data_IF_336437453883
#
_entry.id   IF_336437453883
#
_cell.length_a   1.000
_cell.length_b   1.000
_cell.length_c   1.000
_cell.angle_alpha   90.00
_cell.angle_beta   90.00
_cell.angle_gamma   90.00
#
_symmetry.space_group_name_H-M   'P 1'
#
loop_
_entity.id
_entity.type
_entity.pdbx_description
1 polymer ?
#
# COMPACT_ATOMS: atom_id res chain seq x y z
N UNK A 1 28.06 11.60 -7.60
CA UNK A 1 27.39 11.82 -9.04
C UNK A 1 29.05 12.30 -9.48
N UNK A 2 28.98 11.45 -10.39
CA UNK A 2 30.21 11.50 -11.80
C UNK A 2 29.57 12.66 -12.67
N UNK A 3 30.61 13.51 -12.85
CA UNK A 3 30.69 14.79 -13.99
C UNK A 3 31.17 14.91 -15.16
N UNK A 4 32.40 14.30 -15.02
CA UNK A 4 33.13 13.28 -16.48
C UNK A 4 33.84 11.81 -16.52
N UNK A 5 34.54 11.45 -17.73
CA UNK A 5 35.08 10.01 -17.71
C UNK A 5 36.39 10.30 -16.60
N UNK A 6 36.99 11.41 -16.49
CA UNK A 6 38.08 11.17 -15.52
C UNK A 6 37.64 11.21 -14.13
N UNK A 7 36.62 11.78 -13.57
CA UNK A 7 36.11 11.77 -11.91
C UNK A 7 35.40 10.34 -11.84
N UNK A 8 35.05 9.66 -12.82
CA UNK A 8 34.52 8.26 -12.60
C UNK A 8 36.03 7.10 -12.34
N UNK A 9 36.86 7.79 -13.53
CA UNK A 9 38.13 6.72 -13.64
C UNK A 9 38.80 6.62 -11.82
N UNK A 10 39.08 8.10 -11.75
CA UNK A 10 39.62 8.36 -10.50
C UNK A 10 39.06 7.55 -9.16
N UNK A 11 37.26 7.88 -9.49
CA UNK A 11 37.21 7.26 -8.05
C UNK A 11 36.53 5.65 -8.21
N UNK A 12 37.09 5.17 -9.41
CA UNK A 12 36.59 3.71 -9.04
C UNK A 12 38.46 2.65 -9.93
N UNK A 13 39.35 3.86 -9.61
CA UNK A 13 40.32 2.92 -9.78
C UNK A 13 40.83 2.18 -10.85
N UNK A 14 40.32 2.93 -12.29
CA UNK A 14 40.08 2.34 -13.75
C UNK A 14 41.37 2.87 -13.77
N UNK A 15 42.04 1.64 -14.43
CA UNK A 15 43.51 2.45 -15.48
C UNK A 15 43.57 2.50 -16.84
N UNK A 16 42.31 2.11 -17.40
CA UNK A 16 42.27 1.70 -19.02
C UNK A 16 40.51 2.24 -19.37
N UNK A 17 40.32 2.88 -19.82
CA UNK A 17 38.48 3.29 -20.43
C UNK A 17 37.92 2.00 -20.81
N UNK A 18 38.70 1.25 -21.85
CA UNK A 18 38.53 -0.59 -21.99
C UNK A 18 37.66 -1.13 -20.51
N UNK A 19 38.71 -0.90 -19.92
CA UNK A 19 37.61 -1.62 -18.41
C UNK A 19 36.58 -1.44 -18.00
N UNK A 20 36.20 0.02 -18.29
CA UNK A 20 34.69 0.59 -18.12
C UNK A 20 33.31 0.02 -18.18
N UNK A 21 32.95 -0.93 -16.67
CA UNK A 21 31.70 -1.60 -17.37
C UNK A 21 30.52 -0.82 -17.76
N UNK A 22 29.89 -0.52 -18.67
CA UNK A 22 29.20 0.74 -18.99
C UNK A 22 27.75 0.68 -18.53
N UNK A 23 27.50 -0.85 -18.25
CA UNK A 23 26.15 -1.24 -17.89
C UNK A 23 25.96 -1.26 -16.60
N UNK A 24 26.97 -1.80 -15.80
CA UNK A 24 27.15 -1.24 -14.25
C UNK A 24 27.24 0.46 -14.05
N UNK A 25 27.74 1.18 -14.54
CA UNK A 25 28.13 2.42 -14.29
C UNK A 25 26.66 3.24 -14.58
N UNK A 26 25.82 2.44 -15.48
CA UNK A 26 24.39 3.40 -16.23
C UNK A 26 23.66 2.81 -15.07
N UNK A 27 23.79 1.58 -14.42
CA UNK A 27 22.71 1.19 -12.93
C UNK A 27 23.28 1.54 -11.60
N UNK A 28 24.02 1.83 -11.45
CA UNK A 28 24.42 1.76 -10.37
C UNK A 28 24.99 2.87 -9.86
N UNK A 29 25.71 3.89 -10.47
CA UNK A 29 25.81 5.31 -10.68
C UNK A 29 25.20 5.91 -10.43
N UNK A 30 25.43 7.33 -10.17
CA UNK A 30 25.15 8.73 -10.31
C UNK A 30 25.48 9.44 -11.22
N UNK A 31 24.79 9.50 -12.57
CA UNK A 31 25.68 9.62 -13.39
C UNK A 31 25.11 11.40 -14.09
N UNK A 32 25.77 12.28 -13.84
CA UNK A 32 25.34 13.76 -14.28
C UNK A 32 24.59 13.84 -15.87
N UNK A 33 23.72 14.79 -15.96
CA UNK A 33 23.66 14.88 -17.60
C UNK A 33 24.88 15.48 -19.03
N UNK A 34 25.93 15.76 -17.93
CA UNK A 34 27.00 16.33 -18.28
C UNK A 34 27.89 14.76 -19.07
N UNK A 35 27.76 13.98 -17.99
CA UNK A 35 28.65 12.69 -17.84
C UNK A 35 27.70 12.21 -19.27
N UNK A 36 26.96 11.88 -19.23
CA UNK A 36 25.96 10.97 -20.27
C UNK A 36 26.22 11.49 -21.94
N UNK A 37 26.37 13.49 -21.71
CA UNK A 37 25.90 13.96 -23.24
C UNK A 37 27.54 13.75 -23.33
N UNK A 38 28.64 13.45 -22.73
CA UNK A 38 30.16 13.25 -23.59
C UNK A 38 30.14 11.97 -23.57
N UNK A 39 29.20 10.95 -23.31
CA UNK A 39 29.65 9.86 -23.64
C UNK A 39 28.47 8.79 -24.44
N UNK A 40 27.51 9.46 -25.46
CA UNK A 40 26.08 9.15 -25.72
C UNK A 40 26.07 7.69 -26.46
N UNK A 41 27.35 7.14 -26.95
CA UNK A 41 27.56 6.15 -27.74
C UNK A 41 27.80 4.77 -26.69
N UNK A 42 28.11 4.73 -25.88
CA UNK A 42 28.84 3.95 -24.71
C UNK A 42 27.84 3.98 -23.88
N UNK A 43 27.13 4.98 -23.43
CA UNK A 43 25.76 4.66 -21.91
C UNK A 43 25.21 3.81 -22.46
N UNK A 44 24.63 2.99 -21.90
CA UNK A 44 23.32 2.29 -22.15
C UNK A 44 22.19 2.81 -21.66
N UNK A 45 21.17 3.29 -23.09
CA UNK A 45 20.50 3.99 -23.15
C UNK A 45 19.01 3.33 -21.89
N UNK A 46 18.56 2.68 -22.01
CA UNK A 46 17.77 1.79 -21.54
C UNK A 46 17.90 2.03 -20.10
N UNK A 47 19.35 1.79 -19.36
CA UNK A 47 19.60 1.59 -17.84
C UNK A 47 19.71 3.14 -17.52
N UNK A 48 20.24 4.15 -18.63
CA UNK A 48 19.55 5.71 -18.35
C UNK A 48 18.49 6.09 -17.83
N UNK A 49 17.31 5.89 -18.93
CA UNK A 49 16.00 6.28 -18.85
C UNK A 49 15.33 5.51 -17.71
N UNK A 50 16.01 4.31 -16.77
CA UNK A 50 15.18 3.89 -15.93
C UNK A 50 16.20 4.03 -14.38
N UNK A 51 17.43 4.18 -14.91
CA UNK A 51 17.91 4.38 -12.98
C UNK A 51 18.30 5.86 -12.91
N UNK A 52 18.86 6.69 -13.74
CA UNK A 52 19.01 8.11 -13.68
C UNK A 52 18.06 9.12 -14.04
N UNK A 53 18.42 10.13 -12.45
CA UNK A 53 18.03 11.55 -12.57
C UNK A 53 17.80 12.25 -13.96
N UNK A 54 16.87 12.40 -14.92
CA UNK A 54 16.96 13.35 -15.69
C UNK A 54 16.00 14.07 -16.10
N UNK A 55 16.43 15.48 -16.05
CA UNK A 55 15.63 17.05 -16.36
C UNK A 55 15.00 16.99 -17.75
N UNK A 56 13.80 17.59 -17.44
CA UNK A 56 12.61 17.24 -18.77
C UNK A 56 13.48 17.95 -19.93
N UNK A 57 14.60 18.91 -19.51
CA UNK A 57 15.13 19.53 -21.05
C UNK A 57 15.90 18.99 -21.25
N UNK A 58 16.67 17.70 -20.79
CA UNK A 58 17.47 16.63 -21.66
C UNK A 58 16.74 15.99 -22.15
N UNK A 59 15.47 14.83 -21.72
CA UNK A 59 14.44 14.23 -21.85
C UNK A 59 14.11 14.74 -23.53
N UNK A 60 13.53 15.52 -23.18
CA UNK A 60 13.16 16.73 -24.60
C UNK A 60 14.30 16.67 -25.70
N UNK A 61 15.65 16.25 -25.08
CA UNK A 61 16.78 16.86 -26.38
C UNK A 61 17.14 15.23 -26.95
N UNK A 62 17.32 14.33 -26.07
CA UNK A 62 17.24 12.87 -26.22
C UNK A 62 16.48 11.68 -26.20
N UNK A 63 14.98 12.67 -26.31
CA UNK A 63 13.92 11.55 -26.09
C UNK A 63 13.54 10.49 -27.44
N UNK A 64 14.59 10.65 -28.06
CA UNK A 64 14.50 9.50 -29.13
C UNK A 64 15.61 8.28 -29.14
N UNK A 65 16.61 8.56 -28.04
CA UNK A 65 17.61 7.23 -27.42
C UNK A 65 16.62 7.07 -26.18
N UNK A 66 15.76 7.22 -25.51
CA UNK A 66 15.35 7.17 -24.29
C UNK A 66 13.95 6.21 -24.70
N UNK A 67 13.98 5.29 -23.48
CA UNK A 67 13.02 4.29 -23.54
C UNK A 67 11.64 4.64 -22.45
N UNK A 68 10.77 5.07 -22.81
CA UNK A 68 10.21 5.84 -22.37
C UNK A 68 8.80 5.86 -21.48
N UNK A 69 8.79 4.10 -21.44
CA UNK A 69 7.88 3.59 -20.29
C UNK A 69 8.64 3.80 -18.80
N UNK A 70 10.01 3.49 -19.04
CA UNK A 70 10.56 3.80 -17.82
C UNK A 70 11.00 5.20 -17.37
N UNK A 71 10.88 6.05 -18.19
CA UNK A 71 11.26 7.63 -18.59
C UNK A 71 9.68 8.20 -17.68
N UNK A 72 8.21 7.80 -17.65
CA UNK A 72 7.29 7.88 -17.35
C UNK A 72 7.40 7.39 -15.68
N UNK A 73 7.33 5.79 -15.51
CA UNK A 73 7.68 5.25 -14.43
C UNK A 73 8.44 6.45 -13.66
N UNK A 74 9.81 6.81 -13.82
CA UNK A 74 10.89 6.90 -12.88
C UNK A 74 11.17 8.55 -12.79
N UNK A 75 10.95 9.15 -13.54
CA UNK A 75 11.06 10.55 -13.54
C UNK A 75 10.28 11.12 -12.96
N UNK A 76 10.52 12.55 -12.73
CA UNK A 76 9.27 13.59 -11.87
C UNK A 76 9.27 14.29 -12.99
N UNK A 77 8.30 14.29 -14.17
CA UNK A 77 7.85 14.89 -14.64
C UNK A 77 6.70 15.70 -14.64
N UNK A 78 6.37 16.95 -14.92
CA UNK A 78 5.50 18.34 -14.91
C UNK A 78 4.55 17.24 -15.82
N UNK A 79 2.73 17.88 -15.55
CA UNK A 79 1.92 17.87 -16.17
C UNK A 79 1.97 17.96 -17.37
N UNK A 80 2.02 19.33 -17.95
CA UNK A 80 2.33 20.33 -19.17
C UNK A 80 3.35 19.30 -19.99
N UNK A 81 4.40 18.46 -19.83
CA UNK A 81 5.38 18.14 -20.22
C UNK A 81 4.91 16.30 -20.63
N UNK A 82 4.02 15.88 -20.09
CA UNK A 82 3.05 14.53 -20.24
C UNK A 82 1.70 14.97 -20.97
N UNK A 83 1.77 15.86 -21.06
CA UNK A 83 0.47 16.04 -22.01
C UNK A 83 0.73 16.33 -23.32
N UNK A 84 2.16 17.12 -23.16
CA UNK A 84 3.19 17.35 -24.39
C UNK A 84 3.33 16.25 -24.76
N UNK A 85 3.80 14.92 -24.41
CA UNK A 85 4.52 14.05 -24.57
C UNK A 85 3.42 12.76 -25.18
N UNK A 86 2.29 12.70 -24.83
CA UNK A 86 1.28 11.83 -25.28
C UNK A 86 1.03 11.65 -26.56
N UNK A 87 1.71 11.41 -27.75
CA UNK A 87 1.70 11.62 -28.74
C UNK A 87 2.68 10.63 -29.63
N UNK A 88 2.07 9.95 -30.01
CA UNK A 88 3.33 8.59 -30.83
C UNK A 88 4.25 9.58 -31.57
N UNK A 89 3.68 10.91 -32.42
CA UNK A 89 4.86 11.51 -33.59
C UNK A 89 5.72 12.17 -32.75
N UNK A 90 5.99 12.01 -31.55
CA UNK A 90 6.88 12.78 -30.50
C UNK A 90 7.90 11.31 -30.38
N UNK A 91 7.40 10.48 -30.23
CA UNK A 91 8.35 8.80 -30.03
C UNK A 91 9.19 8.51 -31.20
N UNK A 92 8.99 9.21 -32.28
CA UNK A 92 9.99 8.62 -33.25
C UNK A 92 11.52 8.36 -33.33
N UNK A 93 11.51 6.86 -33.14
CA UNK A 93 13.14 6.61 -33.30
C UNK A 93 14.18 7.90 -34.13
N UNK A 94 15.30 7.51 -33.48
CA UNK A 94 16.51 8.07 -34.30
C UNK A 94 16.49 7.22 -35.34
N UNK A 95 16.86 7.52 -36.10
CA UNK A 95 17.00 6.93 -37.84
C UNK A 95 18.41 5.90 -36.85
N UNK A 96 18.20 4.61 -37.01
CA UNK A 96 18.97 3.32 -36.53
C UNK A 96 20.41 3.79 -37.04
N UNK A 97 20.96 4.25 -37.94
CA UNK A 97 22.54 4.80 -38.33
C UNK A 97 23.10 5.87 -37.62
N UNK A 98 22.16 6.13 -36.50
CA UNK A 98 22.98 7.78 -35.81
C UNK A 98 22.85 7.00 -34.54
N UNK A 99 22.82 5.58 -33.92
CA UNK A 99 22.68 4.73 -32.81
C UNK A 99 24.16 3.89 -33.16
N UNK A 100 25.35 3.85 -31.97
CA UNK A 100 26.19 3.17 -31.91
C UNK A 100 25.56 1.69 -32.04
N UNK A 101 26.36 0.78 -32.70
CA UNK A 101 25.76 -0.64 -32.97
C UNK A 101 25.50 -1.49 -31.78
N UNK A 102 25.87 -1.13 -30.15
CA UNK A 102 25.36 -1.62 -29.40
C UNK A 102 24.30 -0.88 -28.42
N UNK A 103 23.89 0.51 -29.23
CA UNK A 103 22.58 0.73 -28.87
C UNK A 103 21.52 0.07 -30.21
N UNK A 104 21.92 0.33 -30.97
CA UNK A 104 20.87 -0.56 -32.23
C UNK A 104 20.24 -1.74 -31.29
N UNK A 105 20.87 -2.61 -31.13
CA UNK A 105 20.87 -4.14 -30.67
C UNK A 105 19.86 -3.89 -29.33
N UNK A 106 20.38 -3.41 -28.84
CA UNK A 106 19.21 -3.01 -27.15
C UNK A 106 18.16 -2.70 -27.52
N UNK A 107 18.03 -1.46 -28.69
CA UNK A 107 16.74 -0.85 -29.07
C UNK A 107 15.89 -1.99 -29.82
N UNK A 108 16.77 -2.90 -30.90
CA UNK A 108 16.35 -3.94 -31.33
C UNK A 108 15.35 -4.88 -30.39
N UNK A 109 16.10 -5.28 -29.14
CA UNK A 109 15.55 -6.64 -27.84
C UNK A 109 14.72 -5.88 -26.80
N UNK A 110 14.42 -4.57 -26.76
CA UNK A 110 14.05 -4.11 -25.76
C UNK A 110 12.94 -2.96 -25.99
N UNK A 111 13.21 -2.07 -27.79
CA UNK A 111 12.74 -1.44 -27.70
C UNK A 111 11.46 -1.45 -27.66
N UNK A 112 10.61 -0.79 -27.69
CA UNK A 112 8.72 -0.99 -27.57
C UNK A 112 8.23 -0.19 -28.53
N UNK A 113 7.20 -0.13 -29.23
CA UNK A 113 6.67 1.49 -29.97
C UNK A 113 5.84 1.84 -28.60
N UNK A 114 5.61 3.12 -29.35
CA UNK A 114 4.85 4.18 -28.18
C UNK A 114 3.01 3.28 -28.02
N UNK A 115 2.92 2.87 -27.35
CA UNK A 115 1.08 2.48 -26.90
C UNK A 115 0.57 3.62 -26.09
N UNK A 116 -0.47 3.81 -26.43
CA UNK A 116 -1.13 5.44 -25.64
C UNK A 116 -1.44 4.34 -24.83
N UNK A 117 -2.35 3.68 -24.96
CA UNK A 117 -3.63 2.88 -23.83
C UNK A 117 -2.00 2.48 -22.38
N UNK A 118 -1.14 2.09 -22.78
CA UNK A 118 0.06 1.92 -21.93
C UNK A 118 0.65 3.36 -21.25
N UNK A 119 0.68 4.18 -21.89
CA UNK A 119 1.37 5.40 -21.66
C UNK A 119 0.16 5.82 -20.46
N UNK A 120 -1.17 6.18 -20.74
CA UNK A 120 -2.07 6.82 -19.93
C UNK A 120 -2.30 5.87 -18.90
N UNK A 121 -1.61 4.44 -18.97
CA UNK A 121 -1.92 3.83 -17.52
C UNK A 121 -0.71 4.03 -17.05
N UNK A 122 0.38 4.34 -16.97
CA UNK A 122 1.53 4.31 -16.77
C UNK A 122 1.40 5.92 -16.13
N UNK A 123 0.86 6.70 -16.18
CA UNK A 123 0.87 8.38 -16.03
C UNK A 123 -0.43 8.29 -14.92
N UNK A 124 -1.55 7.46 -15.06
CA UNK A 124 -2.08 7.26 -13.77
C UNK A 124 -1.61 6.81 -12.74
N UNK A 125 -0.85 5.82 -12.36
CA UNK A 125 0.17 5.51 -11.52
C UNK A 125 0.78 6.45 -10.80
N UNK A 126 0.86 7.65 -11.79
CA UNK A 126 2.19 8.53 -11.17
C UNK A 126 1.73 9.13 -9.65
N UNK A 127 2.51 9.00 -8.91
CA UNK A 127 2.38 9.43 -7.85
C UNK A 127 3.36 10.78 -7.30
N UNK A 128 4.26 10.57 -7.90
CA UNK A 128 5.76 11.82 -8.26
C UNK A 128 5.71 12.39 -9.34
N UNK A 129 5.18 13.61 -9.34
CA UNK A 129 5.82 14.94 -10.55
C UNK A 129 6.45 15.81 -10.09
N UNK A 130 6.77 16.71 -11.33
CA UNK A 130 8.39 17.50 -11.23
C UNK A 130 7.60 18.72 -9.72
N UNK A 131 6.62 18.90 -9.37
CA UNK A 131 6.33 20.30 -8.72
C UNK A 131 4.67 19.72 -7.65
N UNK A 132 4.98 18.38 -7.78
CA UNK A 132 3.42 17.60 -7.16
C UNK A 132 3.15 16.35 -6.67
N UNK A 133 2.72 15.82 -5.62
CA UNK A 133 2.96 14.65 -4.97
C UNK A 133 1.30 13.85 -5.66
N UNK A 134 1.24 13.85 -7.23
CA UNK A 134 0.30 13.00 -7.66
C UNK A 134 -0.59 14.08 -8.76
N UNK A 135 -1.44 13.54 -9.81
CA UNK A 135 -2.09 13.98 -10.59
C UNK A 135 -3.11 14.99 -9.91
N UNK A 136 -3.01 16.22 -10.88
CA UNK A 136 -3.99 17.41 -10.14
C UNK A 136 -5.65 16.92 -10.30
N UNK A 137 -6.55 17.69 -9.89
CA UNK A 137 -8.00 16.91 -10.17
C UNK A 137 -8.16 17.69 -11.32
N UNK A 138 -7.90 19.28 -11.68
CA UNK A 138 -7.85 20.10 -13.01
C UNK A 138 -7.28 18.82 -14.34
N UNK A 139 -5.70 17.90 -13.70
CA UNK A 139 -5.59 17.15 -14.77
C UNK A 139 -6.27 16.25 -15.00
N UNK A 140 -6.75 14.97 -14.07
CA UNK A 140 -7.55 13.85 -13.90
C UNK A 140 -9.16 14.31 -14.95
N UNK A 141 -9.43 15.54 -14.31
CA UNK A 141 -11.05 15.82 -15.36
C UNK A 141 -10.68 16.31 -16.50
N UNK A 142 -9.29 16.60 -17.27
CA UNK A 142 -9.15 17.10 -18.28
C UNK A 142 -9.04 15.96 -19.36
N UNK A 143 -8.50 14.71 -18.54
CA UNK A 143 -8.15 13.56 -19.54
C UNK A 143 -8.50 12.35 -18.77
N UNK A 144 -10.10 12.48 -18.52
CA UNK A 144 -10.76 11.65 -17.51
C UNK A 144 -11.10 10.45 -18.97
N UNK A 145 -11.18 10.53 -20.16
CA UNK A 145 -11.63 9.77 -21.09
C UNK A 145 -10.41 8.97 -21.14
N UNK A 146 -9.08 8.89 -20.86
CA UNK A 146 -7.72 8.48 -21.05
C UNK A 146 -7.01 8.04 -20.03
N UNK A 147 -7.04 8.37 -18.73
CA UNK A 147 -6.30 7.56 -17.52
C UNK A 147 -7.62 6.48 -17.68
N UNK A 148 -6.49 5.57 -16.71
CA UNK A 148 -6.49 4.20 -16.25
C UNK A 148 -7.61 4.45 -14.65
N UNK A 149 -8.92 4.80 -14.89
CA UNK A 149 -10.01 4.80 -13.60
C UNK A 149 -9.26 3.53 -12.17
N UNK A 150 -9.10 2.72 -12.36
CA UNK A 150 -8.61 1.53 -11.62
C UNK A 150 -7.11 1.60 -10.85
N UNK A 151 -6.25 2.09 -12.25
CA UNK A 151 -4.72 3.10 -11.38
C UNK A 151 -5.16 4.34 -11.05
N UNK A 152 -6.03 4.73 -10.87
CA UNK A 152 -6.39 6.23 -10.46
C UNK A 152 -6.82 5.86 -9.01
N UNK A 153 -8.07 5.29 -8.98
CA UNK A 153 -8.67 4.42 -7.52
C UNK A 153 -7.83 4.22 -6.44
N UNK A 154 -6.65 3.73 -7.29
CA UNK A 154 -5.65 3.05 -6.14
C UNK A 154 -4.32 4.06 -5.85
N UNK A 155 -4.11 4.62 -6.46
CA UNK A 155 -2.43 5.43 -6.86
C UNK A 155 -2.86 7.03 -6.47
N UNK A 156 -3.91 7.47 -6.71
CA UNK A 156 -4.24 8.75 -6.68
C UNK A 156 -5.01 9.27 -5.49
N UNK A 157 -4.92 10.35 -5.02
CA UNK A 157 -5.76 11.11 -4.23
C UNK A 157 -6.74 11.76 -4.92
N UNK A 158 -8.30 10.76 -4.75
CA UNK A 158 -9.25 11.01 -5.67
C UNK A 158 -10.24 11.83 -4.43
N UNK A 159 -10.84 13.21 -4.75
CA UNK A 159 -11.78 14.07 -4.23
C UNK A 159 -12.65 13.51 -3.79
N UNK A 160 -13.87 13.47 -3.13
CA UNK A 160 -15.13 12.87 -3.05
C UNK A 160 -15.97 13.31 -3.87
N UNK A 161 -16.15 14.67 -4.49
CA UNK A 161 -16.83 15.07 -5.50
C UNK A 161 -16.37 14.52 -6.67
N UNK A 162 -15.07 14.58 -7.07
CA UNK A 162 -14.58 13.43 -8.39
C UNK A 162 -14.89 12.23 -8.78
N UNK A 163 -14.90 11.70 -7.53
CA UNK A 163 -15.49 10.09 -7.08
C UNK A 163 -16.92 10.15 -7.42
N UNK A 164 -17.89 11.25 -7.11
CA UNK A 164 -19.22 11.21 -7.08
C UNK A 164 -19.41 11.48 -8.89
N UNK A 165 -18.57 12.54 -9.31
CA UNK A 165 -19.11 12.40 -10.69
C UNK A 165 -18.80 11.23 -11.65
N UNK A 166 -17.68 10.20 -11.34
CA UNK A 166 -17.19 9.16 -11.86
C UNK A 166 -17.65 7.82 -11.21
N UNK A 167 -18.82 8.08 -10.73
CA UNK A 167 -18.90 6.85 -9.79
C UNK A 167 -19.42 5.37 -10.69
N UNK A 168 -19.34 5.49 -12.32
CA UNK A 168 -19.24 4.77 -13.02
C UNK A 168 -17.92 3.92 -13.55
N UNK A 169 -16.87 4.75 -13.28
CA UNK A 169 -15.78 4.41 -13.64
C UNK A 169 -14.74 4.11 -12.61
N UNK A 170 -15.10 4.74 -11.18
CA UNK A 170 -13.95 4.06 -10.40
C UNK A 170 -14.13 2.75 -9.93
N UNK A 171 -12.97 2.24 -9.19
CA UNK A 171 -13.28 1.10 -8.53
C UNK A 171 -13.17 1.48 -7.63
N UNK A 172 -14.75 0.62 -6.63
CA UNK A 172 -15.19 0.74 -5.52
C UNK A 172 -14.26 0.30 -4.41
N UNK A 173 -13.67 -0.80 -4.75
CA UNK A 173 -13.19 -1.20 -3.61
C UNK A 173 -11.81 -0.49 -3.48
N UNK A 174 -11.17 -0.58 -4.34
CA UNK A 174 -9.97 0.30 -4.50
C UNK A 174 -10.34 1.74 -3.99
N UNK A 175 -11.20 2.27 -4.15
CA UNK A 175 -12.02 3.94 -3.62
C UNK A 175 -12.24 3.45 -1.99
N UNK A 176 -12.73 2.63 -1.47
CA UNK A 176 -12.91 2.16 -0.07
C UNK A 176 -12.07 1.51 0.35
N UNK A 177 -10.67 1.10 -0.02
CA UNK A 177 -9.52 0.55 0.97
C UNK A 177 -8.85 1.88 0.54
N UNK A 178 -8.09 2.93 -0.67
CA UNK A 178 -7.33 3.87 -0.74
C UNK A 178 -7.74 5.18 -0.41
N UNK A 179 -8.60 5.75 -0.54
CA UNK A 179 -9.31 7.16 -0.38
C UNK A 179 -10.25 7.36 1.14
N UNK A 180 -9.77 8.24 1.39
CA UNK A 180 -10.44 8.91 2.70
C UNK A 180 -12.43 9.50 2.37
N UNK A 181 -13.25 8.77 2.85
CA UNK A 181 -14.27 8.72 2.83
C UNK A 181 -15.17 9.19 3.86
N UNK A 182 -16.17 9.99 3.66
CA UNK A 182 -16.85 10.34 5.01
C UNK A 182 -18.30 9.32 4.87
N UNK A 183 -18.72 8.82 6.47
CA UNK A 183 -19.44 7.95 6.22
C UNK A 183 -20.67 8.32 6.00
N UNK A 184 -21.45 9.64 5.39
CA UNK A 184 -22.27 10.19 4.69
C UNK A 184 -22.35 9.78 3.42
N UNK A 185 -21.13 9.68 2.89
CA UNK A 185 -20.58 9.65 1.59
C UNK A 185 -20.67 7.93 0.96
N UNK A 186 -20.09 7.32 2.60
CA UNK A 186 -20.69 5.99 2.15
C UNK A 186 -21.72 5.53 2.34
N UNK A 187 -22.59 5.89 3.24
CA UNK A 187 -24.04 5.79 3.11
C UNK A 187 -25.09 6.13 1.73
N UNK A 188 -24.11 7.39 0.81
CA UNK A 188 -24.60 7.49 -0.16
C UNK A 188 -24.36 6.59 -1.39
N UNK A 189 -23.43 5.74 -1.43
CA UNK A 189 -23.22 4.54 -1.83
C UNK A 189 -23.25 3.36 -1.28
N UNK A 190 -23.89 2.96 -0.49
CA UNK A 190 -23.90 1.84 -0.03
C UNK A 190 -24.10 0.78 -0.71
N UNK A 191 -24.56 0.88 -1.51
CA UNK A 191 -24.19 -0.39 -3.05
C UNK A 191 -22.92 -0.86 -3.51
N UNK A 192 -22.00 0.39 -3.63
CA UNK A 192 -20.98 0.31 -4.35
C UNK A 192 -19.98 -0.07 -3.71
N UNK A 193 -19.62 0.77 -2.29
CA UNK A 193 -18.89 0.58 -1.41
C UNK A 193 -18.31 -0.99 -1.31
N UNK A 194 -17.11 -1.60 -0.63
CA UNK A 194 -16.82 -2.85 -0.12
C UNK A 194 -17.17 -2.73 1.12
N UNK A 195 -18.31 -3.50 1.88
CA UNK A 195 -18.32 -3.25 3.45
C UNK A 195 -17.86 -4.27 4.38
N UNK A 196 -17.42 -5.59 3.58
CA UNK A 196 -16.49 -6.55 4.23
C UNK A 196 -15.57 -6.13 5.58
N UNK A 197 -14.11 -5.60 4.93
CA UNK A 197 -13.96 -4.94 5.59
C UNK A 197 -13.29 -3.67 5.90
N UNK A 198 -14.47 -2.68 5.36
CA UNK A 198 -14.20 -1.45 5.42
C UNK A 198 -13.88 -0.32 6.75
N UNK A 199 -13.82 -1.18 7.70
CA UNK A 199 -13.53 -0.71 9.10
C UNK A 199 -11.92 -1.13 9.23
N UNK A 200 -11.31 -1.71 8.18
CA UNK A 200 -9.69 -2.10 8.05
C UNK A 200 -9.14 -0.58 7.21
N UNK A 201 -10.03 0.51 6.68
CA UNK A 201 -9.69 1.04 6.00
C UNK A 201 -10.01 2.59 5.59
N UNK A 202 -11.22 2.38 6.78
CA UNK A 202 -12.20 3.53 7.16
C UNK A 202 -12.20 4.22 8.59
N UNK A 203 -11.84 5.25 8.79
CA UNK A 203 -11.36 6.27 10.35
C UNK A 203 -13.68 5.87 10.56
N UNK A 204 -14.08 5.06 10.97
CA UNK A 204 -15.64 4.87 11.15
C UNK A 204 -16.08 5.23 13.01
N UNK A 205 -17.11 6.12 13.21
CA UNK A 205 -17.90 6.21 14.34
C UNK A 205 -18.29 4.51 14.72
N UNK A 206 -18.21 4.24 16.21
CA UNK A 206 -18.78 3.01 16.81
C UNK A 206 -20.87 3.17 16.17
N UNK A 207 -21.13 4.09 16.08
CA UNK A 207 -22.75 4.45 15.91
C UNK A 207 -22.72 3.95 14.66
N UNK A 208 -22.04 4.41 13.65
CA UNK A 208 -22.24 3.94 12.44
C UNK A 208 -21.41 2.85 11.80
N UNK A 209 -21.06 1.90 12.42
CA UNK A 209 -20.61 0.21 12.89
C UNK A 209 -22.02 -0.37 13.07
N UNK A 210 -22.46 0.36 14.62
CA UNK A 210 -23.23 -0.28 14.96
C UNK A 210 -24.48 -0.65 14.11
N UNK A 211 -24.65 0.60 13.06
CA UNK A 211 -26.28 0.85 12.44
C UNK A 211 -25.65 -0.57 11.24
N UNK A 212 -24.54 -0.44 11.08
CA UNK A 212 -24.09 -0.92 9.47
C UNK A 212 -23.39 -2.64 9.46
N UNK A 213 -23.44 -3.06 11.11
CA UNK A 213 -22.50 -4.06 11.35
C UNK A 213 -22.99 -4.96 10.74
N UNK A 214 -24.70 -5.64 10.04
CA UNK A 214 -24.56 -6.55 9.47
C UNK A 214 -24.01 -6.94 8.14
N UNK A 215 -23.74 -5.66 7.28
CA UNK A 215 -22.74 -5.95 6.27
C UNK A 215 -21.36 -6.42 6.53
N UNK A 216 -21.27 -5.95 7.45
CA UNK A 216 -19.73 -6.48 7.63
C UNK A 216 -19.07 -7.51 8.52
N UNK A 217 -18.32 -8.52 7.58
CA UNK A 217 -18.00 -10.05 8.01
C UNK A 217 -16.87 -9.14 9.11
N UNK A 218 -15.88 -8.56 8.94
CA UNK A 218 -15.29 -7.68 10.04
C UNK A 218 -14.50 -7.00 10.32
N UNK A 219 -14.57 -6.69 11.73
CA UNK A 219 -14.57 -5.37 12.60
C UNK A 219 -12.82 -5.23 13.19
N UNK A 220 -12.17 -4.19 12.85
CA UNK A 220 -11.29 -3.43 13.40
C UNK A 220 -11.27 -3.07 14.83
N UNK A 221 -10.43 -3.70 15.30
CA UNK A 221 -9.91 -3.52 16.60
C UNK A 221 -8.81 -2.27 16.89
N UNK A 222 -7.87 -1.48 15.89
CA UNK A 222 -7.29 -0.76 15.80
C UNK A 222 -7.03 0.85 16.13
N UNK A 223 -8.63 1.26 15.79
CA UNK A 223 -8.99 2.34 16.21
C UNK A 223 -9.53 1.57 17.84
N UNK A 224 -9.14 3.50 18.61
CA UNK A 224 -9.74 3.07 20.18
C UNK A 224 -11.66 2.60 19.91
N UNK A 225 -12.20 2.02 20.94
CA UNK A 225 -13.09 1.30 20.98
C UNK A 225 -13.45 1.41 22.00
N UNK A 226 -14.84 1.81 22.69
CA UNK A 226 -15.36 1.31 24.26
C UNK A 226 -15.65 -0.20 24.30
N UNK A 227 -15.31 -0.83 25.95
CA UNK A 227 -15.47 -1.88 26.05
C UNK A 227 -16.89 -2.03 25.72
N UNK A 228 -17.83 -1.90 25.75
CA UNK A 228 -19.42 -2.05 25.71
C UNK A 228 -19.34 -2.18 23.91
N UNK A 229 -18.54 -1.65 22.75
CA UNK A 229 -18.58 -1.99 21.56
C UNK A 229 -17.94 -3.36 21.01
N UNK A 230 -16.77 -3.11 21.86
CA UNK A 230 -16.07 -4.47 21.71
C UNK A 230 -16.96 -5.68 22.31
N UNK A 231 -17.62 -5.87 23.66
CA UNK A 231 -18.14 -6.92 23.50
C UNK A 231 -19.48 -7.27 22.67
N UNK A 232 -20.12 -6.29 21.93
CA UNK A 232 -20.71 -6.07 21.15
C UNK A 232 -20.62 -6.82 19.42
N UNK A 233 -19.64 -6.51 20.02
CA UNK A 233 -18.53 -6.98 18.12
C UNK A 233 -17.85 -8.01 18.54
N UNK A 234 -17.86 -8.51 19.39
CA UNK A 234 -16.66 -9.49 19.75
C UNK A 234 -16.07 -10.60 19.05
N UNK A 235 -17.30 -11.34 18.51
CA UNK A 235 -17.41 -12.39 16.85
C UNK A 235 -16.77 -11.66 15.96
N UNK A 236 -16.78 -10.60 15.21
CA UNK A 236 -16.64 -9.70 14.12
C UNK A 236 -14.84 -9.27 14.26
N UNK A 237 -13.94 -9.36 15.91
CA UNK A 237 -12.95 -8.87 16.03
C UNK A 237 -11.86 -9.87 15.76
N UNK A 238 -10.78 -9.73 15.92
CA UNK A 238 -9.85 -10.67 15.98
C UNK A 238 -8.98 -10.41 17.73
N UNK A 239 -8.91 -11.40 18.24
CA UNK A 239 -8.78 -11.15 19.51
C UNK A 239 -7.17 -10.37 19.89
N UNK A 240 -6.29 -11.13 19.23
CA UNK A 240 -4.82 -10.77 19.22
C UNK A 240 -4.97 -9.16 19.01
N UNK A 241 -5.38 -8.47 17.93
CA UNK A 241 -5.78 -6.99 17.14
C UNK A 241 -6.19 -6.50 18.72
N UNK A 242 -7.41 -6.93 19.19
CA UNK A 242 -7.93 -6.53 20.69
C UNK A 242 -7.03 -5.70 21.26
N UNK A 243 -6.18 -6.97 22.02
CA UNK A 243 -4.83 -7.16 23.19
C UNK A 243 -4.12 -6.08 22.40
N UNK A 244 -3.71 -6.18 21.29
CA UNK A 244 -2.54 -5.14 20.97
C UNK A 244 -2.39 -3.70 21.32
N UNK A 245 -4.34 -3.19 20.47
CA UNK A 245 -4.90 -1.68 20.15
C UNK A 245 -5.39 -1.52 21.31
N UNK A 246 -6.31 -2.10 22.02
CA UNK A 246 -7.17 -1.79 22.68
C UNK A 246 -6.47 -1.62 24.17
N UNK A 247 -7.00 -0.93 25.28
CA UNK A 247 -6.71 -0.73 26.74
C UNK A 247 -8.50 -1.40 27.54
N UNK A 248 -7.52 -2.59 27.87
CA UNK A 248 -8.83 -3.36 28.52
C UNK A 248 -8.01 -3.21 30.17
N UNK A 249 -9.41 -2.70 30.63
CA UNK A 249 -9.01 -2.43 32.53
C UNK A 249 -9.34 -3.80 33.65
N UNK A 250 -9.93 -4.97 32.94
CA UNK A 250 -10.31 -6.21 33.99
C UNK A 250 -9.33 -6.91 33.39
N UNK A 251 -8.35 -7.13 33.99
CA UNK A 251 -6.89 -8.60 33.52
C UNK A 251 -6.80 -8.96 35.22
N UNK A 252 -6.89 -10.39 34.59
CA UNK A 252 -6.47 -11.20 35.94
C UNK A 252 -5.67 -12.20 35.06
N UNK A 253 -4.13 -12.27 35.99
CA UNK A 253 -3.24 -12.49 35.72
C UNK A 253 -2.68 -13.91 36.81
N UNK A 254 -2.55 -14.83 35.74
CA UNK A 254 -2.03 -16.17 36.52
C UNK A 254 -0.72 -16.43 36.30
N UNK A 255 0.14 -17.92 36.42
CA UNK A 255 1.37 -18.28 36.20
C UNK A 255 1.08 -18.44 34.82
N UNK A 256 0.14 -19.51 34.51
CA UNK A 256 0.19 -20.11 32.96
C UNK A 256 -0.31 -18.96 31.84
N UNK A 257 -1.27 -18.22 32.56
CA UNK A 257 -2.11 -17.44 30.68
C UNK A 257 -2.50 -15.97 32.06
N UNK A 258 -3.22 -14.80 31.10
CA UNK A 258 -3.89 -13.82 31.36
C UNK A 258 -5.14 -14.07 31.37
N UNK A 259 -6.08 -13.74 32.14
CA UNK A 259 -7.30 -13.48 31.26
C UNK A 259 -7.84 -12.23 31.13
N UNK A 260 -8.34 -11.85 30.28
CA UNK A 260 -9.23 -10.27 30.23
C UNK A 260 -10.68 -10.85 30.04
N UNK A 261 -10.90 -9.77 30.51
CA UNK A 261 -12.48 -9.84 30.50
C UNK A 261 -13.43 -8.44 29.98
N UNK A 262 -14.01 -8.91 29.29
CA UNK A 262 -15.00 -7.68 28.62
C UNK A 262 -16.68 -7.81 29.20
N UNK A 263 -17.03 -6.68 29.88
CA UNK A 263 -18.53 -6.82 30.70
C UNK A 263 -19.56 -5.91 29.84
N UNK A 264 -20.69 -6.38 30.03
CA UNK A 264 -21.79 -5.48 29.10
C UNK A 264 -23.17 -6.20 29.84
N UNK A 265 -23.69 -5.51 30.58
CA UNK A 265 -25.22 -5.63 31.11
C UNK A 265 -24.76 -7.07 31.93
N UNK A 266 -23.94 -7.31 32.73
CA UNK A 266 -23.61 -8.35 33.72
C UNK A 266 -23.31 -9.54 32.89
N UNK A 267 -23.16 -9.70 31.51
CA UNK A 267 -22.93 -10.53 30.58
C UNK A 267 -21.40 -10.80 30.59
N UNK A 268 -20.85 -11.66 30.62
CA UNK A 268 -18.64 -11.78 30.69
C UNK A 268 -18.53 -11.82 29.18
N UNK A 269 -17.39 -11.80 28.69
CA UNK A 269 -16.54 -12.18 27.24
C UNK A 269 -15.36 -12.27 27.61
N UNK A 270 -14.32 -13.42 27.31
CA UNK A 270 -13.21 -13.78 27.95
C UNK A 270 -12.12 -13.61 26.45
N UNK A 271 -10.97 -13.19 26.81
CA UNK A 271 -9.54 -13.24 26.09
C UNK A 271 -8.49 -13.95 26.82
N UNK A 272 -8.42 -15.23 26.16
CA UNK A 272 -7.23 -15.61 27.32
C UNK A 272 -5.83 -15.69 26.54
N UNK A 273 -4.81 -15.16 27.29
CA UNK A 273 -3.51 -15.58 26.81
C UNK A 273 -2.50 -15.60 27.54
N UNK A 274 -1.97 -16.89 26.87
CA UNK A 274 -0.91 -18.10 27.16
C UNK A 274 0.09 -17.55 27.36
N UNK A 275 0.97 -17.63 28.57
CA UNK A 275 2.42 -17.26 28.32
C UNK A 275 3.48 -18.59 27.59
N UNK A 276 3.23 -19.77 28.08
CA UNK A 276 3.73 -21.26 27.63
C UNK A 276 3.26 -21.02 25.74
N UNK A 277 4.19 -20.73 24.66
CA UNK A 277 4.15 -20.77 23.39
C UNK A 277 4.45 -22.47 23.40
N UNK A 278 3.58 -23.42 23.43
CA UNK A 278 3.28 -24.66 22.76
C UNK A 278 3.47 -24.75 21.54
N UNK A 279 4.17 -25.19 20.77
CA UNK A 279 4.22 -25.23 19.34
C UNK A 279 2.70 -25.89 18.60
N UNK A 280 2.06 -25.19 18.29
CA UNK A 280 1.19 -25.87 17.72
C UNK A 280 -0.94 -25.07 18.35
N UNK A 281 -0.46 -24.21 19.30
CA UNK A 281 -1.60 -23.28 19.76
C UNK A 281 -1.33 -21.87 19.62
N UNK A 282 -2.71 -21.30 19.22
CA UNK A 282 -2.37 -19.52 19.27
C UNK A 282 -2.73 -19.20 20.52
N UNK A 283 -1.67 -18.30 20.69
CA UNK A 283 -1.53 -17.73 22.02
C UNK A 283 -2.41 -17.12 22.69
N UNK A 284 -3.23 -15.95 21.99
CA UNK A 284 -4.02 -15.55 22.18
C UNK A 284 -5.61 -16.23 21.67
N UNK A 285 -6.30 -16.37 22.70
CA UNK A 285 -7.64 -17.40 21.83
C UNK A 285 -8.80 -16.73 22.91
N UNK A 286 -9.98 -16.14 22.03
CA UNK A 286 -12.00 -15.74 22.86
C UNK A 286 -11.71 -17.26 24.04
N UNK A 287 -12.36 -17.26 25.01
CA UNK A 287 -13.20 -18.21 25.79
C UNK A 287 -14.39 -17.77 25.85
N UNK A 288 -15.43 -18.83 26.29
CA UNK A 288 -16.68 -18.60 26.83
C UNK A 288 -16.75 -19.03 28.01
N UNK A 289 -17.67 -18.78 28.99
CA UNK A 289 -17.61 -19.37 30.46
C UNK A 289 -17.06 -20.49 30.68
N UNK A 290 -17.58 -21.92 29.69
CA UNK A 290 -17.02 -23.12 29.76
C UNK A 290 -15.69 -23.75 29.32
N UNK A 291 -15.47 -22.80 28.56
CA UNK A 291 -13.73 -22.86 27.51
C UNK A 291 -12.88 -22.46 28.47
N UNK A 292 -13.45 -21.35 29.46
CA UNK A 292 -12.85 -20.43 30.66
C UNK A 292 -12.30 -21.68 31.50
N UNK A 293 -13.87 -21.94 32.06
CA UNK A 293 -13.39 -23.18 32.93
C UNK A 293 -12.43 -24.29 33.20
N UNK A 294 -12.87 -24.75 32.14
CA UNK A 294 -11.73 -25.81 31.23
C UNK A 294 -10.36 -25.59 31.62
N UNK A 295 -10.46 -24.53 30.77
CA UNK A 295 -8.27 -23.78 30.87
C UNK A 295 -8.35 -23.96 32.59
N UNK A 296 -9.01 -23.58 33.65
CA UNK A 296 -8.92 -22.96 34.52
C UNK A 296 -8.80 -24.11 35.70
N UNK A 297 -9.25 -25.23 34.88
CA UNK A 297 -9.54 -26.53 35.84
C UNK A 297 -7.87 -27.42 36.04
N UNK A 298 -7.81 -27.31 34.44
CA UNK A 298 -6.73 -28.21 33.65
C UNK A 298 -5.60 -27.23 34.27
N UNK A 299 -5.34 -25.86 34.73
CA UNK A 299 -4.45 -25.16 35.25
C UNK A 299 -4.28 -25.37 36.81
N UNK A 300 -5.04 -26.20 37.73
CA UNK A 300 -5.47 -26.07 39.32
C UNK A 300 -5.40 -24.69 39.48
N UNK A 301 -6.13 -24.26 39.00
CA UNK A 301 -6.33 -22.69 39.22
C UNK A 301 -7.74 -22.70 40.00
N UNK A 302 -8.57 -23.80 39.87
CA UNK A 302 -9.83 -23.88 40.60
C UNK A 302 -10.08 -22.70 41.80
N UNK A 303 -9.33 -23.09 43.09
CA UNK A 303 -9.54 -22.51 44.48
C UNK A 303 -9.18 -20.68 44.03
N UNK A 304 -8.70 -20.41 42.71
CA UNK A 304 -8.53 -19.12 42.48
C UNK A 304 -10.00 -18.22 41.43
N UNK A 305 -10.29 -19.17 41.09
CA UNK A 305 -11.63 -19.39 40.57
C UNK A 305 -12.92 -18.99 41.37
N UNK A 306 -13.05 -19.13 42.36
CA UNK A 306 -14.23 -19.09 43.38
C UNK A 306 -14.14 -17.63 43.73
N UNK A 307 -13.00 -16.61 44.04
CA UNK A 307 -12.15 -15.54 44.12
C UNK A 307 -12.86 -14.86 43.09
N UNK A 308 -12.09 -15.10 41.69
CA UNK A 308 -12.17 -14.29 40.77
C UNK A 308 -13.14 -14.14 39.71
N UNK A 309 -14.20 -15.60 39.79
CA UNK A 309 -15.28 -16.18 38.74
C UNK A 309 -15.96 -16.58 39.31
N UNK A 310 -16.68 -16.07 40.70
CA UNK A 310 -17.75 -16.52 41.72
C UNK A 310 -18.82 -17.25 40.34
N UNK A 311 -18.85 -16.64 39.45
CA UNK A 311 -20.44 -17.30 38.31
C UNK A 311 -19.64 -18.42 37.67
N UNK A 312 -18.52 -18.68 37.13
CA UNK A 312 -18.32 -19.87 37.22
C UNK A 312 -18.74 -21.18 37.83
N UNK A 313 -18.71 -20.93 38.52
CA UNK A 313 -18.75 -22.20 39.79
C UNK A 313 -20.42 -22.71 39.45
N UNK A 314 -20.97 -22.17 38.75
CA UNK A 314 -22.52 -23.29 38.04
C UNK A 314 -22.23 -23.98 36.78
N UNK A 315 -21.32 -23.15 36.44
CA UNK A 315 -20.68 -24.33 35.17
C UNK A 315 -20.30 -25.68 35.93
N UNK A 316 -19.65 -25.75 36.65
CA UNK A 316 -19.01 -26.92 37.00
C UNK A 316 -20.01 -27.43 38.05
N UNK A 317 -21.01 -27.43 38.57
CA UNK A 317 -22.22 -27.53 38.63
C UNK A 317 -23.52 -28.43 38.17
N UNK A 318 -23.11 -28.30 36.76
CA UNK A 318 -24.15 -28.67 35.87
C UNK A 318 -23.52 -29.69 34.82
N UNK A 319 -22.25 -29.80 35.49
CA UNK A 319 -21.43 -30.94 34.55
C UNK A 319 -21.66 -32.29 35.69
N UNK A 320 -21.77 -32.41 36.65
CA UNK A 320 -21.88 -32.92 37.50
C UNK A 320 -23.63 -33.99 37.45
#
# INVERSE_FOLDING_TARGET
>A
MFNSLTELMEGRNLKDKRSISWNQICQEEQLSERFIKENLDQVNWKLISSHQDLSEGFIRKYRNRLFWADIIKTQKLSETFIEKYADEKKWRPIASEELGKKQQKTLEKEGRPFDVTEYWKLVSMKQQLANSKGLSPAFMEKHQDKLDWTELSRHQYLPMPMIHRHARQVDWTLVTRHQVLSERFIEKYSNDVEWETITFHQSLSERFINRHQAKMSFISAEQGRSESFLFTHFNKLDAASILEYQQLKNVKKYNPLDVYVLTKNGQKKYILKFHDLTENLEPIRKADEEELYEQLEENDLLATVEEDFPELMIVGDMRF
#
